data_IF_964873814337
#
_entry.id   IF_964873814337
#
_cell.length_a   1.000
_cell.length_b   1.000
_cell.length_c   1.000
_cell.angle_alpha   90.00
_cell.angle_beta   90.00
_cell.angle_gamma   90.00
#
_symmetry.space_group_name_H-M   'P 1'
#
loop_
_entity.id
_entity.type
_entity.pdbx_description
1 polymer ?
#
# COMPACT_ATOMS: atom_id res chain seq x y z
N UNK A 1 -1.33 -1.27 -22.09
CA UNK A 1 -0.72 -1.04 -23.10
C UNK A 1 0.92 -0.82 -22.67
N UNK A 2 1.87 -1.48 -23.41
CA UNK A 2 3.49 -1.00 -23.34
C UNK A 2 3.49 0.32 -24.49
N UNK A 3 3.86 1.32 -23.61
CA UNK A 3 3.82 2.32 -24.38
C UNK A 3 5.69 2.59 -25.07
N UNK A 4 6.71 2.08 -23.63
CA UNK A 4 8.05 1.75 -24.54
C UNK A 4 8.46 0.80 -23.56
N UNK A 5 9.39 -0.50 -23.54
CA UNK A 5 9.67 -1.50 -22.17
C UNK A 5 10.08 -0.79 -21.51
N UNK A 6 9.30 -1.51 -20.31
CA UNK A 6 9.27 -1.19 -18.74
C UNK A 6 8.51 0.23 -18.56
N UNK A 7 7.54 0.86 -20.08
CA UNK A 7 6.47 1.72 -19.31
C UNK A 7 5.25 1.54 -19.87
N UNK A 8 3.63 1.40 -19.27
CA UNK A 8 2.40 0.79 -19.71
C UNK A 8 1.92 1.60 -19.24
N UNK A 9 0.51 1.58 -20.04
CA UNK A 9 -0.60 2.09 -20.01
C UNK A 9 -1.82 1.36 -19.91
N UNK A 10 -2.66 1.75 -18.60
CA UNK A 10 -3.64 1.02 -17.93
C UNK A 10 -5.29 2.40 -18.19
N UNK A 11 -5.65 1.93 -19.05
CA UNK A 11 -7.48 2.65 -19.11
C UNK A 11 -7.83 1.71 -18.47
N UNK A 12 -8.99 2.22 -17.39
CA UNK A 12 -10.20 2.28 -17.09
C UNK A 12 -11.53 2.80 -16.86
N UNK A 13 -11.83 2.54 -17.83
CA UNK A 13 -12.73 3.25 -18.61
C UNK A 13 -13.76 3.48 -17.89
N UNK A 14 -14.73 4.61 -17.46
CA UNK A 14 -15.52 4.45 -16.49
C UNK A 14 -16.48 6.35 -16.61
N UNK A 15 -17.67 5.83 -17.03
CA UNK A 15 -18.49 6.84 -16.86
C UNK A 15 -19.58 7.14 -15.34
N UNK A 16 -19.01 6.22 -14.37
CA UNK A 16 -19.83 6.57 -13.28
C UNK A 16 -19.63 7.46 -12.77
N UNK A 17 -18.06 8.24 -12.61
CA UNK A 17 -17.70 8.98 -12.05
C UNK A 17 -18.05 10.33 -12.55
N UNK A 18 -17.92 11.72 -11.62
CA UNK A 18 -17.51 13.09 -11.94
C UNK A 18 -16.73 13.38 -12.55
N UNK A 19 -15.65 12.81 -12.11
CA UNK A 19 -13.67 13.06 -12.17
C UNK A 19 -13.34 12.06 -12.86
N UNK A 20 -12.12 12.54 -13.47
CA UNK A 20 -11.10 11.83 -14.29
C UNK A 20 -10.09 11.50 -12.96
N UNK A 21 -9.22 10.28 -12.96
CA UNK A 21 -8.06 9.87 -11.77
C UNK A 21 -6.70 9.77 -12.99
N UNK A 22 -5.67 10.02 -12.87
CA UNK A 22 -4.55 9.89 -13.91
C UNK A 22 -3.60 9.39 -12.50
N UNK A 23 -3.00 8.18 -12.26
CA UNK A 23 -2.28 7.68 -11.20
C UNK A 23 -0.68 7.38 -12.18
N UNK A 24 0.90 8.18 -11.96
CA UNK A 24 2.00 7.82 -12.18
C UNK A 24 2.26 6.77 -11.02
N UNK A 25 2.83 5.83 -11.70
CA UNK A 25 3.54 5.35 -10.07
C UNK A 25 4.62 4.46 -11.14
N UNK A 26 6.15 5.25 -10.29
CA UNK A 26 7.21 4.76 -10.03
C UNK A 26 7.56 2.74 -9.49
N UNK A 27 7.87 2.43 -9.70
CA UNK A 27 7.93 1.01 -8.73
C UNK A 27 9.34 0.14 -8.93
N UNK A 28 10.13 0.24 -8.12
CA UNK A 28 11.53 -0.32 -8.25
C UNK A 28 11.94 -1.35 -6.91
N UNK A 29 12.77 -2.15 -7.00
CA UNK A 29 13.03 -2.80 -5.74
C UNK A 29 13.33 -2.30 -4.35
N UNK A 30 13.14 -2.30 -3.76
CA UNK A 30 12.91 -2.09 -2.27
C UNK A 30 14.82 -1.97 -1.69
N UNK A 31 14.95 -0.34 -1.45
CA UNK A 31 17.00 -0.72 -1.19
C UNK A 31 16.31 0.67 0.05
N UNK A 32 17.82 0.34 1.10
CA UNK A 32 17.57 1.26 2.06
C UNK A 32 18.40 2.74 1.73
N UNK A 33 19.33 2.24 0.52
CA UNK A 33 19.88 3.29 0.43
C UNK A 33 19.33 4.62 -0.65
N UNK A 34 18.19 4.30 -1.31
CA UNK A 34 17.14 5.04 -2.16
C UNK A 34 16.43 5.35 -1.48
N UNK A 35 15.55 4.84 -0.83
CA UNK A 35 14.04 4.85 0.49
C UNK A 35 14.05 6.70 0.82
N UNK A 36 15.01 7.04 1.60
CA UNK A 36 14.71 8.28 1.77
C UNK A 36 14.48 9.35 0.39
N UNK A 37 15.83 9.41 -0.23
CA UNK A 37 15.81 10.32 -1.26
C UNK A 37 14.60 10.23 -2.22
N UNK A 38 13.99 9.23 -2.36
CA UNK A 38 12.72 8.80 -3.19
C UNK A 38 11.43 9.29 -2.17
N UNK A 39 11.20 9.11 -1.04
CA UNK A 39 10.43 10.03 -0.59
C UNK A 39 10.58 11.70 -0.85
N UNK A 40 11.79 12.17 0.08
CA UNK A 40 12.12 13.24 -0.10
C UNK A 40 11.54 13.77 -1.88
N UNK A 41 12.41 13.05 -2.81
CA UNK A 41 11.92 13.33 -4.24
C UNK A 41 10.41 13.45 -4.44
N UNK A 42 9.47 13.08 -4.06
CA UNK A 42 8.02 12.71 -4.17
C UNK A 42 7.66 13.84 -3.25
N UNK A 43 8.05 13.98 -2.22
CA UNK A 43 7.70 15.59 -1.63
C UNK A 43 7.95 16.64 -2.38
N UNK A 44 9.41 16.99 -3.02
CA UNK A 44 9.63 17.83 -3.71
C UNK A 44 8.55 18.22 -4.84
N UNK A 45 8.19 17.07 -5.63
CA UNK A 45 7.02 16.13 -6.59
C UNK A 45 6.32 17.25 -6.80
N UNK A 46 5.46 17.58 -5.79
CA UNK A 46 4.19 18.26 -4.77
C UNK A 46 4.38 19.86 -4.02
N UNK A 47 5.50 20.37 -4.52
CA UNK A 47 5.52 21.17 -3.92
C UNK A 47 5.89 22.45 -4.84
N UNK A 48 6.39 22.57 -5.77
CA UNK A 48 7.23 23.15 -7.01
C UNK A 48 7.67 22.56 -8.39
N UNK A 49 7.66 23.53 -9.55
CA UNK A 49 8.84 23.32 -10.56
C UNK A 49 8.60 24.56 -11.04
N UNK A 50 9.71 24.34 -12.11
CA UNK A 50 10.11 25.57 -13.16
C UNK A 50 8.92 26.46 -13.50
N UNK A 51 7.79 25.82 -13.76
CA UNK A 51 6.80 26.97 -13.99
C UNK A 51 5.88 26.97 -13.32
N UNK A 52 6.11 26.50 -11.84
CA UNK A 52 5.13 27.57 -10.70
C UNK A 52 6.85 26.93 -9.44
N UNK A 53 7.17 28.56 -9.62
CA UNK A 53 8.48 27.95 -8.60
C UNK A 53 8.56 28.00 -7.25
N UNK A 54 6.52 28.17 -6.52
CA UNK A 54 6.76 28.20 -5.16
C UNK A 54 5.50 27.40 -5.16
N UNK A 55 5.10 26.65 -3.91
CA UNK A 55 4.10 25.86 -3.72
C UNK A 55 2.70 26.43 -3.54
N UNK A 56 2.89 28.15 -3.36
CA UNK A 56 1.65 28.94 -3.23
C UNK A 56 1.22 29.27 -5.37
N UNK A 57 1.90 29.13 -5.81
CA UNK A 57 1.86 29.88 -7.35
C UNK A 57 1.22 27.81 -8.49
N UNK A 58 1.98 27.19 -7.76
CA UNK A 58 1.22 25.84 -8.10
C UNK A 58 -0.16 25.24 -7.61
N UNK A 59 -0.36 25.43 -6.21
CA UNK A 59 -1.58 25.14 -5.55
C UNK A 59 -2.70 26.43 -6.36
N UNK A 60 -2.28 27.40 -6.67
CA UNK A 60 -3.21 28.16 -7.77
C UNK A 60 -3.16 27.87 -8.87
N UNK A 61 -2.42 27.18 -9.30
CA UNK A 61 -2.44 27.10 -10.92
C UNK A 61 -3.98 25.70 -10.50
N UNK A 62 -3.73 24.87 -9.70
CA UNK A 62 -4.41 23.52 -9.53
C UNK A 62 -6.03 23.81 -9.13
N UNK A 63 -5.98 25.54 -8.63
CA UNK A 63 -7.11 25.78 -8.18
C UNK A 63 -7.58 26.23 -9.63
N UNK A 64 -7.02 27.00 -10.25
CA UNK A 64 -7.55 27.49 -12.05
C UNK A 64 -7.99 26.57 -12.56
N UNK A 65 -7.43 25.10 -12.31
CA UNK A 65 -7.72 23.83 -12.93
C UNK A 65 -9.10 22.98 -12.37
N UNK A 66 -10.05 23.78 -12.51
CA UNK A 66 -10.96 23.39 -11.51
C UNK A 66 -10.84 23.00 -10.64
N UNK A 67 -9.88 23.05 -9.68
CA UNK A 67 -9.80 22.69 -8.41
C UNK A 67 -9.01 20.84 -8.32
N UNK A 68 -8.54 21.17 -9.43
CA UNK A 68 -7.66 19.98 -9.41
C UNK A 68 -7.02 19.34 -8.47
N UNK A 69 -7.17 18.20 -7.97
CA UNK A 69 -6.40 17.65 -6.50
C UNK A 69 -5.18 16.97 -7.16
N UNK A 70 -4.01 17.06 -6.50
CA UNK A 70 -2.64 16.55 -6.63
C UNK A 70 -2.11 16.06 -5.24
N UNK A 71 -1.54 14.94 -5.17
CA UNK A 71 -0.60 14.54 -4.43
C UNK A 71 0.15 13.31 -4.92
N UNK A 72 1.13 13.50 -3.58
CA UNK A 72 2.05 12.17 -3.89
C UNK A 72 2.55 11.30 -2.75
N UNK A 73 2.76 9.80 -2.85
CA UNK A 73 2.76 9.02 -1.86
C UNK A 73 3.93 7.90 -1.87
N UNK A 74 4.09 7.76 -0.78
CA UNK A 74 5.57 6.45 -0.96
C UNK A 74 4.64 4.92 -0.06
N UNK A 75 5.10 4.57 -0.86
CA UNK A 75 4.43 2.89 0.05
C UNK A 75 5.08 1.65 -0.75
N UNK A 76 5.06 0.68 0.47
CA UNK A 76 6.03 -0.59 0.10
C UNK A 76 4.60 -1.96 -0.63
N UNK A 77 4.97 -2.57 -1.53
CA UNK A 77 4.22 -3.53 -2.12
C UNK A 77 5.45 -5.21 -2.02
N UNK A 78 5.45 -6.35 -1.43
CA UNK A 78 6.60 -7.05 -1.00
C UNK A 78 7.71 -6.31 -0.70
N UNK A 79 8.76 -6.58 -1.78
CA UNK A 79 9.95 -5.84 -1.87
C UNK A 79 10.19 -5.04 -3.26
N UNK A 80 9.10 -4.49 -3.17
CA UNK A 80 9.35 -2.83 -3.54
C UNK A 80 9.01 -2.11 -2.73
N UNK A 81 9.28 -0.71 -4.00
CA UNK A 81 8.91 0.78 -3.14
C UNK A 81 8.17 1.70 -4.14
N UNK A 82 7.18 1.82 -3.84
CA UNK A 82 6.54 2.79 -5.78
C UNK A 82 6.31 3.78 -4.98
N UNK A 83 7.18 4.96 -5.94
CA UNK A 83 6.11 6.42 -5.44
C UNK A 83 5.74 6.48 -6.45
N UNK A 84 4.12 6.98 -5.99
CA UNK A 84 3.08 6.71 -7.03
C UNK A 84 2.50 8.88 -6.42
N UNK A 85 2.72 9.30 -7.92
CA UNK A 85 1.79 10.73 -8.24
C UNK A 85 0.66 10.37 -8.56
N UNK A 86 -0.71 11.63 -7.90
CA UNK A 86 -2.19 11.38 -8.37
C UNK A 86 -2.28 12.89 -9.23
N UNK A 87 -3.45 12.67 -9.89
CA UNK A 87 -4.24 13.58 -10.11
C UNK A 87 -5.83 13.22 -10.05
N UNK A 88 -6.63 14.17 -9.45
CA UNK A 88 -8.04 14.08 -9.70
C UNK A 88 -8.76 15.60 -9.90
N UNK A 89 -9.35 14.91 -11.05
CA UNK A 89 -10.15 16.17 -11.69
C UNK A 89 -11.40 15.91 -12.25
N UNK A 90 -11.89 17.23 -12.82
CA UNK A 90 -13.56 17.63 -13.09
C UNK A 90 -13.33 16.65 -14.29
N UNK A 91 -13.98 15.74 -14.99
CA UNK A 91 -14.40 15.52 -16.65
C UNK A 91 -14.52 16.67 -17.52
N UNK A 92 -13.82 16.54 -18.71
CA UNK A 92 -14.21 17.67 -19.05
C UNK A 92 -15.08 17.32 -20.49
N UNK A 93 -16.18 16.77 -20.07
CA UNK A 93 -17.80 16.74 -20.64
C UNK A 93 -18.53 17.96 -19.64
N UNK A 94 -18.40 18.11 -17.89
CA UNK A 94 -18.70 18.93 -17.50
C UNK A 94 -18.42 20.13 -17.38
N UNK A 95 -17.55 20.57 -18.54
CA UNK A 95 -17.17 21.80 -18.55
C UNK A 95 -17.28 23.02 -19.94
N UNK A 96 -17.67 23.65 -19.36
CA UNK A 96 -17.93 24.84 -20.49
C UNK A 96 -17.44 24.99 -22.00
N UNK A 97 -15.75 24.34 -21.99
CA UNK A 97 -14.74 23.88 -22.75
C UNK A 97 -14.46 22.72 -22.81
N UNK A 98 -15.14 21.85 -23.66
CA UNK A 98 -14.72 20.06 -23.55
C UNK A 98 -13.20 19.88 -24.21
N UNK A 99 -12.92 18.85 -23.58
CA UNK A 99 -11.60 18.72 -24.13
C UNK A 99 -10.17 19.29 -23.24
N UNK A 100 -10.24 20.32 -22.43
CA UNK A 100 -8.99 21.17 -22.72
C UNK A 100 -8.37 20.88 -20.86
N UNK A 101 -9.09 20.23 -20.46
CA UNK A 101 -8.69 20.34 -18.75
C UNK A 101 -7.40 18.82 -18.86
N UNK A 102 -8.48 17.81 -19.27
CA UNK A 102 -7.35 16.65 -19.72
C UNK A 102 -5.77 17.10 -19.72
N UNK A 103 -5.76 17.67 -21.23
CA UNK A 103 -4.80 17.91 -21.73
C UNK A 103 -4.31 19.42 -20.75
N UNK A 104 -4.42 20.03 -20.19
CA UNK A 104 -3.82 20.83 -19.41
C UNK A 104 -2.63 19.99 -18.28
N UNK A 105 -3.66 19.01 -17.81
CA UNK A 105 -3.18 18.22 -16.22
C UNK A 105 -2.34 17.30 -17.15
N UNK A 106 -1.88 16.68 -18.48
CA UNK A 106 -0.78 16.18 -18.68
C UNK A 106 -0.03 16.95 -18.66
N UNK A 107 -0.06 18.17 -19.37
CA UNK A 107 1.06 19.47 -19.78
C UNK A 107 1.61 19.43 -18.04
N UNK A 108 1.16 19.82 -17.19
CA UNK A 108 1.17 19.34 -16.21
C UNK A 108 1.91 18.62 -15.10
N UNK A 109 1.43 17.18 -15.71
CA UNK A 109 2.12 15.85 -15.47
C UNK A 109 3.39 16.09 -16.08
N UNK A 110 4.17 16.35 -17.22
CA UNK A 110 5.56 16.56 -17.86
C UNK A 110 5.70 17.51 -17.61
N UNK A 111 5.63 18.62 -17.16
CA UNK A 111 6.40 19.25 -16.37
C UNK A 111 6.77 19.23 -14.50
N UNK A 112 5.83 18.46 -13.93
CA UNK A 112 6.15 18.17 -12.82
C UNK A 112 7.29 16.89 -12.91
N UNK A 113 7.66 16.06 -13.91
CA UNK A 113 8.66 15.04 -14.54
C UNK A 113 9.47 15.59 -14.97
N UNK A 114 9.59 16.62 -15.81
CA UNK A 114 10.85 17.35 -16.58
C UNK A 114 11.43 18.80 -16.25
N UNK A 115 10.48 19.38 -15.45
CA UNK A 115 11.16 20.61 -15.30
C UNK A 115 10.69 20.74 -13.60
N UNK A 116 11.64 19.85 -12.96
CA UNK A 116 11.64 20.10 -11.51
C UNK A 116 12.34 21.74 -10.89
N UNK A 117 11.69 22.44 -10.08
CA UNK A 117 12.86 23.67 -9.67
C UNK A 117 13.75 23.09 -9.11
N UNK A 118 15.15 23.66 -9.85
CA UNK A 118 16.54 23.17 -9.53
C UNK A 118 17.38 24.50 -9.08
N UNK A 119 18.32 24.51 -8.07
CA UNK A 119 19.20 25.44 -7.77
C UNK A 119 20.75 24.42 -7.76
N UNK A 120 21.48 25.05 -8.29
CA UNK A 120 23.05 24.24 -8.48
C UNK A 120 23.23 22.68 -8.74
N UNK A 121 22.23 22.25 -9.45
CA UNK A 121 22.21 21.02 -9.78
C UNK A 121 21.32 20.21 -8.69
N UNK A 122 20.78 20.65 -8.07
CA UNK A 122 19.86 19.75 -6.72
C UNK A 122 18.30 20.54 -6.83
N UNK A 123 17.56 20.16 -6.01
CA UNK A 123 16.36 20.57 -5.71
C UNK A 123 16.79 21.95 -4.91
N UNK A 124 15.72 22.86 -4.88
CA UNK A 124 15.79 24.21 -4.45
C UNK A 124 16.06 24.02 -2.90
N UNK A 125 17.14 24.45 -2.40
CA UNK A 125 17.52 23.91 -0.91
C UNK A 125 16.33 24.45 0.51
N UNK A 126 15.72 25.73 -0.09
CA UNK A 126 14.86 25.99 0.95
C UNK A 126 13.74 25.38 0.65
N UNK A 127 12.81 25.20 -0.32
CA UNK A 127 12.04 23.85 -0.15
C UNK A 127 12.22 22.35 0.23
N UNK A 128 13.50 22.22 -0.14
CA UNK A 128 14.34 20.68 0.36
C UNK A 128 14.10 20.88 2.01
N UNK A 129 14.38 21.97 2.71
CA UNK A 129 14.93 21.80 3.93
C UNK A 129 13.23 21.88 4.37
N UNK A 130 12.50 22.54 4.09
CA UNK A 130 10.93 22.64 4.78
C UNK A 130 10.14 21.27 4.39
N UNK A 131 10.23 20.53 3.10
CA UNK A 131 9.19 18.97 2.82
C UNK A 131 10.56 17.88 3.67
N UNK A 132 11.75 18.16 3.72
CA UNK A 132 12.83 17.89 4.62
C UNK A 132 12.43 17.48 6.45
N UNK A 133 11.68 18.61 7.01
CA UNK A 133 11.36 18.66 8.54
C UNK A 133 10.10 18.59 8.23
N UNK A 134 8.99 18.48 7.43
CA UNK A 134 7.97 18.03 7.37
C UNK A 134 7.63 16.74 6.95
N UNK A 135 8.56 16.04 6.84
CA UNK A 135 8.95 14.50 6.37
C UNK A 135 9.12 13.80 8.00
N UNK A 136 9.88 14.38 8.27
CA UNK A 136 10.90 14.11 9.82
C UNK A 136 9.83 14.24 10.99
N UNK A 137 8.69 15.40 10.49
CA UNK A 137 7.52 15.35 12.16
C UNK A 137 6.09 14.32 11.65
N UNK A 138 6.20 14.14 10.46
CA UNK A 138 5.34 13.26 9.95
C UNK A 138 5.71 11.80 10.43
N UNK A 139 6.77 11.28 10.47
CA UNK A 139 7.36 9.98 10.77
C UNK A 139 7.24 9.70 12.38
N UNK A 140 7.36 11.09 12.54
CA UNK A 140 7.65 11.03 14.40
C UNK A 140 6.19 11.20 14.75
N UNK A 141 5.22 11.23 13.92
CA UNK A 141 3.99 11.27 14.60
C UNK A 141 3.30 10.16 14.32
N UNK A 142 3.77 8.89 13.07
CA UNK A 142 3.12 7.82 12.73
C UNK A 142 3.73 7.12 14.16
N UNK A 143 4.77 7.22 14.74
CA UNK A 143 5.89 6.71 15.84
C UNK A 143 4.92 6.98 17.13
N UNK A 144 3.80 7.74 17.11
CA UNK A 144 3.16 8.18 18.78
C UNK A 144 1.73 6.81 18.74
N UNK A 145 1.58 6.46 17.17
CA UNK A 145 0.50 5.53 17.12
C UNK A 145 0.81 4.39 17.76
N UNK A 146 0.48 3.88 18.95
CA UNK A 146 0.98 2.60 19.52
C UNK A 146 0.40 1.65 18.61
N UNK A 147 -0.09 0.94 17.98
CA UNK A 147 -0.48 0.11 17.31
C UNK A 147 0.37 0.47 16.04
N UNK A 148 0.71 1.51 15.45
CA UNK A 148 2.00 1.44 13.88
C UNK A 148 3.38 1.27 14.89
N UNK A 149 3.33 1.58 16.21
CA UNK A 149 4.91 0.87 16.54
C UNK A 149 5.02 -0.11 16.92
N UNK A 150 3.79 -0.77 17.86
CA UNK A 150 3.80 -2.26 17.57
C UNK A 150 3.76 -2.87 16.62
N UNK A 151 3.21 -2.53 15.59
CA UNK A 151 3.55 -3.41 14.10
C UNK A 151 4.84 -3.19 13.81
N UNK A 152 5.95 -2.31 13.83
CA UNK A 152 6.74 -2.03 13.04
C UNK A 152 7.81 -2.65 14.06
N UNK A 153 7.87 -3.28 15.36
CA UNK A 153 8.25 -3.56 16.13
C UNK A 153 8.28 -5.31 15.81
N UNK A 154 6.91 -5.98 15.68
CA UNK A 154 6.96 -7.01 15.10
C UNK A 154 7.29 -7.34 13.74
N UNK A 155 6.89 -6.28 12.86
CA UNK A 155 7.96 -6.82 11.82
C UNK A 155 9.61 -6.82 11.85
N UNK A 156 10.29 -6.47 12.62
CA UNK A 156 11.75 -6.81 13.24
C UNK A 156 11.76 -8.13 13.57
N UNK A 157 11.31 -8.46 14.27
CA UNK A 157 10.96 -9.97 14.87
C UNK A 157 10.40 -10.58 13.93
N UNK A 158 10.11 -10.58 12.83
CA UNK A 158 9.55 -11.66 12.00
C UNK A 158 10.44 -11.67 10.97
N UNK A 159 10.22 -10.23 9.96
CA UNK A 159 11.10 -10.73 9.00
C UNK A 159 12.62 -10.72 9.11
N UNK A 160 12.91 -11.85 8.38
CA UNK A 160 15.19 -11.84 7.98
C UNK A 160 15.58 -10.39 7.04
N UNK A 161 14.93 -10.23 5.96
CA UNK A 161 15.54 -8.84 5.19
C UNK A 161 15.34 -7.60 5.74
N UNK A 162 16.69 -7.17 6.03
CA UNK A 162 16.35 -6.12 6.39
C UNK A 162 16.20 -4.48 6.11
N UNK A 163 16.05 -4.95 4.86
CA UNK A 163 14.95 -3.85 3.91
C UNK A 163 13.16 -3.60 4.40
N UNK A 164 13.34 -5.03 4.95
CA UNK A 164 11.50 -4.98 5.17
C UNK A 164 11.53 -4.63 7.14
N UNK A 165 12.12 -4.59 7.48
CA UNK A 165 12.41 -4.97 9.27
C UNK A 165 12.96 -2.93 9.25
N UNK A 166 13.08 -2.49 8.60
CA UNK A 166 14.27 -1.01 8.64
C UNK A 166 12.75 -0.18 9.46
N UNK A 167 14.18 0.36 10.64
CA UNK A 167 13.62 1.05 11.82
C UNK A 167 13.53 2.73 11.32
N UNK A 168 12.47 3.28 12.36
CA UNK A 168 12.16 4.53 12.41
C UNK A 168 13.63 5.11 12.59
N UNK A 169 14.63 4.84 13.41
CA UNK A 169 15.86 5.77 13.24
C UNK A 169 16.62 5.37 12.86
N UNK A 170 16.53 4.57 11.51
CA UNK A 170 17.56 4.26 10.83
C UNK A 170 16.74 5.15 9.53
N UNK A 171 15.83 4.98 9.35
CA UNK A 171 14.97 5.54 8.19
C UNK A 171 15.33 6.97 8.43
N UNK A 172 14.86 7.60 9.58
CA UNK A 172 15.21 9.23 9.78
C UNK A 172 16.49 9.67 10.01
N UNK A 173 17.57 8.82 10.34
CA UNK A 173 19.06 9.08 10.03
C UNK A 173 19.29 9.17 8.42
N UNK A 174 18.88 8.48 7.48
CA UNK A 174 18.93 8.58 6.44
C UNK A 174 18.17 9.85 5.67
N UNK A 175 17.12 9.98 6.40
CA UNK A 175 16.30 11.64 5.56
C UNK A 175 17.57 12.99 6.13
N UNK A 176 17.93 12.78 7.20
CA UNK A 176 18.71 13.38 7.60
C UNK A 176 20.05 13.68 6.84
N UNK A 177 20.62 12.39 6.35
CA UNK A 177 21.84 12.83 5.46
C UNK A 177 21.25 12.83 4.16
N UNK A 178 20.58 13.38 3.35
CA UNK A 178 19.94 13.75 2.21
C UNK A 178 20.22 15.28 2.13
N UNK A 179 20.81 15.20 0.63
CA UNK A 179 20.81 16.81 0.62
C UNK A 179 19.92 16.91 -0.89
N UNK A 180 19.61 18.49 -1.48
CA UNK A 180 19.02 18.34 -2.50
C UNK A 180 19.63 17.69 -3.53
N UNK A 181 20.64 17.44 -3.85
CA UNK A 181 21.56 16.94 -4.56
C UNK A 181 21.43 15.45 -4.90
N UNK A 182 21.74 14.65 -3.55
CA UNK A 182 21.95 13.49 -3.82
C UNK A 182 20.09 12.91 -3.98
N UNK A 183 18.99 13.93 -3.44
CA UNK A 183 17.64 13.12 -3.68
C UNK A 183 17.03 13.46 -5.26
N UNK A 184 17.64 14.54 -5.39
CA UNK A 184 17.66 14.89 -7.19
C UNK A 184 18.11 13.68 -7.73
N UNK A 185 19.83 13.64 -7.63
CA UNK A 185 20.00 12.12 -8.09
C UNK A 185 19.01 11.03 -8.20
N UNK A 186 18.51 11.14 -7.11
CA UNK A 186 17.59 9.33 -6.73
C UNK A 186 16.89 9.93 -7.73
N UNK A 187 16.04 11.03 -7.65
CA UNK A 187 14.86 11.44 -8.67
C UNK A 187 15.18 10.99 -10.11
N UNK A 188 16.26 11.49 -10.89
CA UNK A 188 16.90 11.19 -11.76
C UNK A 188 16.64 9.88 -12.73
N UNK A 189 17.38 8.89 -11.02
CA UNK A 189 17.61 7.53 -11.21
C UNK A 189 16.09 7.05 -11.79
N UNK A 190 15.27 7.14 -10.64
CA UNK A 190 13.84 6.63 -10.65
C UNK A 190 12.87 6.65 -11.78
N UNK A 191 13.02 7.90 -12.13
CA UNK A 191 12.58 8.98 -13.81
C UNK A 191 13.14 7.87 -14.70
N UNK A 192 14.65 7.35 -14.89
CA UNK A 192 15.15 6.93 -16.30
C UNK A 192 15.03 5.67 -16.03
N UNK A 193 14.66 4.68 -14.49
CA UNK A 193 15.24 3.41 -14.51
C UNK A 193 13.75 2.22 -14.05
N UNK A 194 13.24 2.97 -13.10
CA UNK A 194 12.18 2.41 -12.46
C UNK A 194 10.86 1.62 -13.82
N UNK A 195 10.43 0.89 -13.07
CA UNK A 195 8.56 0.30 -14.19
C UNK A 195 8.38 1.72 -13.85
N UNK A 196 7.55 2.03 -15.17
CA UNK A 196 6.63 2.84 -14.82
C UNK A 196 4.95 2.60 -15.33
N UNK A 197 4.17 2.61 -14.16
CA UNK A 197 2.67 2.50 -14.81
C UNK A 197 1.93 3.21 -15.00
N UNK A 198 1.32 4.33 -15.74
CA UNK A 198 0.20 5.00 -15.82
C UNK A 198 -1.04 4.52 -15.76
N UNK A 199 -1.79 4.92 -14.80
CA UNK A 199 -3.35 4.43 -15.21
C UNK A 199 -4.48 6.00 -14.94
N UNK A 200 -5.31 5.67 -16.17
CA UNK A 200 -6.03 6.71 -16.25
C UNK A 200 -7.71 5.62 -16.00
N UNK A 201 -7.93 6.20 -14.76
CA UNK A 201 -9.31 5.50 -14.90
C UNK A 201 -10.34 7.09 -14.85
N UNK A 202 -11.51 6.87 -15.64
CA UNK A 202 -12.76 7.79 -16.03
C UNK A 202 -12.71 7.85 -17.65
N UNK A 203 -13.25 9.27 -18.26
CA UNK A 203 -13.56 8.92 -19.74
C UNK A 203 -12.39 8.98 -20.26
N UNK A 204 -12.03 8.54 -21.15
CA UNK A 204 -10.70 8.95 -21.59
C UNK A 204 -10.30 8.54 -23.39
N UNK A 205 -9.96 9.63 -24.04
CA UNK A 205 -9.47 9.42 -25.86
C UNK A 205 -8.18 8.87 -25.38
N UNK A 206 -7.93 7.14 -25.24
CA UNK A 206 -6.91 6.37 -25.02
C UNK A 206 -5.74 6.65 -26.65
N UNK A 207 -5.86 6.95 -27.51
CA UNK A 207 -5.31 7.55 -28.63
C UNK A 207 -4.70 8.52 -28.53
N UNK A 208 -5.16 9.73 -28.18
CA UNK A 208 -4.85 11.20 -27.82
C UNK A 208 -3.73 10.72 -26.45
N UNK A 209 -4.21 10.16 -25.37
CA UNK A 209 -3.33 10.05 -24.46
C UNK A 209 -2.03 9.11 -24.42
N UNK A 210 -2.10 8.43 -25.70
CA UNK A 210 -0.72 7.97 -26.07
C UNK A 210 0.05 9.05 -27.12
N UNK A 211 -0.44 9.75 -27.81
CA UNK A 211 0.12 10.38 -28.59
C UNK A 211 1.13 11.62 -27.61
N UNK A 212 0.23 11.65 -26.53
CA UNK A 212 0.58 12.87 -25.72
C UNK A 212 2.01 11.87 -24.88
N UNK A 213 1.72 10.93 -23.96
CA UNK A 213 2.60 10.11 -23.29
C UNK A 213 3.77 10.20 -24.38
N UNK A 214 3.89 9.82 -25.55
CA UNK A 214 5.10 9.31 -26.76
C UNK A 214 5.32 10.73 -26.45
N UNK A 215 5.19 12.00 -26.83
CA UNK A 215 5.95 13.24 -27.07
C UNK A 215 6.29 13.12 -25.46
N UNK A 216 6.39 12.33 -24.29
CA UNK A 216 7.56 12.67 -23.33
C UNK A 216 8.83 11.98 -23.42
N UNK A 217 8.94 11.52 -24.29
CA UNK A 217 10.43 11.32 -24.83
C UNK A 217 11.15 9.83 -23.84
N UNK A 218 10.23 9.44 -23.48
CA UNK A 218 10.40 7.69 -22.36
C UNK A 218 11.38 7.22 -23.48
N UNK A 219 12.43 6.50 -22.54
CA UNK A 219 13.12 5.72 -22.82
C UNK A 219 12.44 4.24 -22.62
N UNK A 220 12.77 3.23 -23.57
CA UNK A 220 13.01 1.99 -22.59
C UNK A 220 14.10 1.55 -21.33
N UNK A 221 13.60 0.73 -20.25
CA UNK A 221 14.26 0.12 -19.42
C UNK A 221 13.89 -1.06 -18.74
N UNK A 222 14.80 -1.36 -17.97
CA UNK A 222 14.37 -3.19 -17.52
C UNK A 222 13.81 -2.86 -16.41
N UNK A 223 12.38 -3.28 -16.25
CA UNK A 223 11.46 -3.30 -15.41
C UNK A 223 10.61 -4.32 -14.74
N UNK A 224 11.70 -5.40 -15.13
CA UNK A 224 11.02 -6.56 -14.46
C UNK A 224 12.09 -7.05 -13.45
N UNK A 225 11.40 -7.18 -12.66
CA UNK A 225 11.51 -7.60 -10.80
C UNK A 225 11.15 -8.48 -10.20
N UNK A 226 11.33 -9.36 -9.19
CA UNK A 226 10.46 -10.07 -8.31
C UNK A 226 9.70 -8.94 -7.44
N UNK A 227 7.94 -8.63 -7.30
CA UNK A 227 7.56 -7.88 -6.54
C UNK A 227 7.45 -8.85 -4.90
N UNK A 228 7.21 -9.87 -5.02
CA UNK A 228 7.27 -10.57 -4.15
C UNK A 228 7.99 -11.30 -3.20
N UNK A 229 8.11 -11.00 -1.52
CA UNK A 229 8.69 -11.58 -0.72
C UNK A 229 8.53 -12.92 -0.25
N UNK A 230 9.38 -13.74 -0.45
CA UNK A 230 9.53 -14.96 0.21
C UNK A 230 9.71 -15.23 1.32
N UNK A 231 9.58 -14.97 2.74
CA UNK A 231 9.92 -15.04 3.90
C UNK A 231 10.08 -16.74 4.18
N UNK A 232 11.48 -16.92 4.57
CA UNK A 232 11.87 -18.07 4.37
C UNK A 232 11.36 -18.76 6.28
N UNK A 233 10.63 -19.70 6.39
CA UNK A 233 10.26 -20.23 7.13
C UNK A 233 11.28 -20.66 8.43
N UNK A 234 11.65 -20.58 9.08
CA UNK A 234 12.14 -20.64 10.87
C UNK A 234 11.50 -21.42 11.68
N UNK A 235 12.04 -22.36 12.44
CA UNK A 235 11.24 -23.04 13.80
C UNK A 235 11.54 -22.55 15.00
N UNK A 236 12.69 -21.31 14.92
CA UNK A 236 12.42 -20.26 16.34
C UNK A 236 11.10 -19.53 16.22
N UNK A 237 10.80 -19.40 17.33
CA UNK A 237 9.31 -18.32 17.91
C UNK A 237 10.25 -17.15 18.20
N UNK A 238 10.09 -16.15 17.53
CA UNK A 238 10.79 -14.79 18.01
C UNK A 238 9.85 -13.98 19.34
N UNK A 239 10.58 -13.48 20.35
CA UNK A 239 9.38 -13.15 21.16
C UNK A 239 10.30 -11.41 21.01
N UNK A 240 9.21 -10.69 21.58
CA UNK A 240 9.86 -9.22 22.03
C UNK A 240 8.86 -8.51 23.28
N UNK A 241 9.48 -7.58 23.98
CA UNK A 241 8.36 -6.97 24.72
C UNK A 241 9.02 -5.85 25.21
N UNK A 242 8.22 -4.58 24.97
CA UNK A 242 8.15 -3.24 25.79
C UNK A 242 7.55 -2.43 26.45
N UNK A 243 7.80 -2.06 27.42
CA UNK A 243 6.66 -1.05 28.51
C UNK A 243 6.72 0.47 27.85
N UNK A 244 5.86 1.12 27.68
CA UNK A 244 5.52 2.41 27.42
C UNK A 244 4.70 3.17 28.21
N UNK A 245 4.61 4.58 28.44
CA UNK A 245 3.47 4.98 29.24
C UNK A 245 2.58 5.21 28.47
N UNK A 246 1.24 4.51 28.74
CA UNK A 246 0.30 4.38 27.66
C UNK A 246 -1.05 3.61 28.52
N UNK A 247 -2.34 4.05 28.39
CA UNK A 247 -3.23 2.88 29.27
C UNK A 247 -3.61 1.93 28.68
N UNK A 248 -3.29 1.44 27.31
CA UNK A 248 -3.52 0.20 27.01
C UNK A 248 -2.01 -0.38 26.37
N UNK A 249 -2.01 -1.89 26.60
CA UNK A 249 -1.23 -3.20 26.08
C UNK A 249 -1.40 -3.33 24.96
N UNK A 250 -0.89 -3.57 24.10
CA UNK A 250 -0.74 -3.92 22.49
C UNK A 250 -0.09 -5.59 22.36
N UNK A 251 -0.88 -6.24 21.75
CA UNK A 251 -0.51 -7.98 21.65
C UNK A 251 -0.55 -8.17 20.31
N UNK A 252 0.74 -8.78 20.03
CA UNK A 252 0.87 -8.83 18.13
C UNK A 252 1.06 -10.39 18.19
N UNK A 253 0.74 -10.74 16.91
CA UNK A 253 1.43 -11.93 16.64
C UNK A 253 1.68 -12.57 15.26
N UNK A 254 2.92 -12.57 14.94
CA UNK A 254 3.26 -12.36 12.97
C UNK A 254 3.40 -13.85 12.96
N UNK A 255 2.63 -14.44 11.89
CA UNK A 255 2.54 -15.65 11.23
C UNK A 255 3.41 -15.69 9.84
N UNK A 256 4.49 -16.79 9.75
CA UNK A 256 4.72 -16.87 8.12
C UNK A 256 3.28 -18.09 7.60
N UNK A 257 3.36 -16.96 6.32
CA UNK A 257 2.35 -17.55 5.38
C UNK A 257 2.52 -18.05 3.71
N UNK A 258 3.15 -19.22 3.26
CA UNK A 258 3.56 -19.60 2.34
C UNK A 258 3.05 -19.43 1.57
N UNK A 259 1.50 -18.78 1.06
CA UNK A 259 0.91 -18.54 -0.04
C UNK A 259 1.50 -17.04 -0.25
N UNK A 260 1.34 -17.31 -2.17
CA UNK A 260 1.60 -15.78 -2.72
C UNK A 260 0.37 -15.21 -3.33
N UNK A 261 0.69 -13.96 -3.39
CA UNK A 261 -0.66 -13.05 -4.47
C UNK A 261 -0.29 -13.89 -5.53
N UNK A 262 -1.63 -13.99 -5.93
CA UNK A 262 -2.28 -14.45 -7.39
C UNK A 262 -2.14 -16.34 -7.98
N UNK A 263 -1.82 -16.79 -6.54
CA UNK A 263 -1.76 -18.27 -6.73
C UNK A 263 -2.94 -19.05 -6.18
N UNK A 264 -2.72 -20.43 -6.62
CA UNK A 264 -4.18 -21.02 -6.06
C UNK A 264 -5.05 -21.09 -4.99
N UNK A 265 -3.61 -20.58 -3.95
CA UNK A 265 -4.30 -20.62 -2.25
C UNK A 265 -4.89 -18.85 -1.66
N UNK A 266 -4.65 -17.89 -2.94
CA UNK A 266 -5.01 -16.56 -2.75
C UNK A 266 -6.35 -16.48 -2.36
N UNK A 267 -7.10 -17.01 -2.76
CA UNK A 267 -8.78 -16.82 -2.36
C UNK A 267 -9.08 -17.30 -1.23
N UNK A 268 -8.76 -18.36 -1.09
CA UNK A 268 -8.56 -19.72 0.17
C UNK A 268 -7.96 -18.42 1.37
N UNK A 269 -6.81 -17.60 1.37
CA UNK A 269 -6.16 -17.54 2.21
C UNK A 269 -6.98 -15.83 2.48
N UNK A 270 -7.71 -15.14 1.17
CA UNK A 270 -8.47 -14.35 1.89
C UNK A 270 -9.81 -14.43 2.18
N UNK A 271 -10.49 -15.50 2.04
CA UNK A 271 -11.44 -16.18 3.21
C UNK A 271 -11.35 -16.55 4.62
N UNK A 272 -10.52 -17.49 5.13
CA UNK A 272 -9.60 -17.41 5.91
C UNK A 272 -10.02 -16.08 6.95
N UNK A 273 -8.72 -15.38 6.33
CA UNK A 273 -8.73 -14.07 7.13
C UNK A 273 -9.65 -13.21 7.36
N UNK A 274 -10.58 -13.29 6.33
CA UNK A 274 -12.27 -12.64 6.72
C UNK A 274 -12.72 -14.11 8.04
N UNK A 275 -12.44 -14.96 7.92
CA UNK A 275 -12.99 -15.69 9.12
C UNK A 275 -12.26 -15.78 10.41
N UNK A 276 -10.71 -15.12 9.99
CA UNK A 276 -10.36 -15.28 11.62
C UNK A 276 -10.51 -14.12 11.89
N UNK A 277 -10.49 -12.86 11.66
CA UNK A 277 -10.61 -11.42 12.13
C UNK A 277 -10.55 -10.15 11.40
N UNK A 278 -10.86 -10.40 9.92
CA UNK A 278 -11.38 -9.57 9.22
C UNK A 278 -12.83 -8.97 8.97
N UNK A 279 -13.72 -9.55 9.86
CA UNK A 279 -15.04 -8.79 9.66
C UNK A 279 -15.59 -9.21 11.36
N UNK A 280 -16.55 -8.22 12.12
CA UNK A 280 -17.32 -8.27 13.33
C UNK A 280 -18.05 -9.80 13.30
N UNK A 281 -18.07 -10.60 12.72
CA UNK A 281 -18.31 -11.71 12.72
C UNK A 281 -17.36 -13.15 12.78
N UNK A 282 -16.08 -12.25 12.80
CA UNK A 282 -15.11 -13.22 12.67
C UNK A 282 -14.95 -14.03 14.14
N UNK A 283 -13.99 -14.77 14.16
CA UNK A 283 -13.69 -15.79 15.12
C UNK A 283 -13.12 -14.84 16.26
N UNK A 284 -12.31 -14.69 15.95
CA UNK A 284 -11.46 -13.33 16.67
C UNK A 284 -12.51 -11.83 17.36
N UNK A 285 -13.07 -11.49 16.48
CA UNK A 285 -13.75 -10.99 17.30
C UNK A 285 -14.91 -11.38 18.02
N UNK A 286 -15.81 -12.29 17.70
CA UNK A 286 -17.02 -13.12 18.40
C UNK A 286 -16.30 -13.95 19.84
N UNK A 287 -15.05 -14.56 19.37
CA UNK A 287 -14.68 -15.42 20.83
C UNK A 287 -13.49 -14.70 21.39
N UNK A 288 -12.89 -13.73 21.11
CA UNK A 288 -11.83 -13.12 22.30
C UNK A 288 -12.24 -11.59 22.54
N UNK A 289 -12.81 -11.03 21.78
CA UNK A 289 -13.45 -9.87 22.21
C UNK A 289 -15.05 -9.76 22.99
N UNK A 290 -16.01 -10.22 22.11
CA UNK A 290 -17.71 -10.22 22.64
C UNK A 290 -17.52 -11.30 23.76
N UNK A 291 -17.59 -12.74 23.60
CA UNK A 291 -17.58 -13.57 24.72
C UNK A 291 -16.58 -13.95 25.48
N UNK A 292 -15.48 -13.39 25.13
CA UNK A 292 -14.36 -13.59 26.57
C UNK A 292 -13.74 -12.08 27.25
N UNK A 293 -14.22 -11.02 26.68
CA UNK A 293 -13.93 -9.92 27.00
C UNK A 293 -12.62 -9.13 27.13
N UNK A 294 -11.69 -10.30 26.30
CA UNK A 294 -10.59 -9.94 26.83
C UNK A 294 -9.43 -8.79 25.62
N UNK A 295 -10.12 -8.33 24.78
CA UNK A 295 -9.69 -7.43 23.98
C UNK A 295 -10.67 -5.93 23.63
N UNK A 296 -10.50 -5.30 23.60
CA UNK A 296 -11.25 -3.54 23.09
C UNK A 296 -11.23 -3.64 21.51
N UNK A 297 -9.66 -4.02 20.38
CA UNK A 297 -9.60 -4.15 19.21
C UNK A 297 -9.29 -5.45 19.10
N UNK A 298 -9.94 -6.12 18.12
CA UNK A 298 -8.86 -7.06 17.77
C UNK A 298 -9.21 -7.63 16.09
N UNK A 299 -8.14 -7.86 15.24
CA UNK A 299 -8.24 -8.09 13.96
C UNK A 299 -7.23 -9.08 13.17
N UNK A 300 -7.01 -9.68 12.09
CA UNK A 300 -6.26 -9.95 11.90
C UNK A 300 -5.62 -9.49 10.06
N UNK A 301 -4.75 -9.40 9.70
CA UNK A 301 -4.37 -8.63 8.61
C UNK A 301 -3.38 -9.78 7.79
N UNK A 302 -3.51 -10.20 6.34
CA UNK A 302 -3.58 -10.70 5.62
C UNK A 302 -2.16 -9.92 4.17
N UNK A 303 -1.10 -9.95 4.52
CA UNK A 303 -0.13 -9.80 3.08
C UNK A 303 0.30 -10.72 2.76
N UNK A 304 -0.19 -11.01 1.72
CA UNK A 304 0.51 -12.07 0.57
C UNK A 304 1.50 -11.58 -0.02
N UNK A 305 1.84 -10.90 -0.40
CA UNK A 305 3.12 -10.50 -1.24
C UNK A 305 4.27 -10.15 -0.45
N UNK A 306 4.14 -10.19 1.19
CA UNK A 306 5.54 -10.46 2.29
C UNK A 306 5.40 -12.13 2.40
N UNK A 307 4.42 -12.58 2.52
CA UNK A 307 4.25 -13.72 3.23
C UNK A 307 3.71 -13.85 4.82
N UNK A 308 2.86 -12.93 4.78
CA UNK A 308 2.71 -12.73 6.03
C UNK A 308 1.15 -12.47 6.46
N UNK A 309 1.27 -12.89 7.89
CA UNK A 309 -0.31 -12.94 8.28
C UNK A 309 0.10 -12.19 10.11
N UNK A 310 -0.87 -11.17 10.09
CA UNK A 310 -0.80 -10.50 11.13
C UNK A 310 -2.38 -10.90 12.28
N UNK A 311 -2.24 -11.03 13.57
CA UNK A 311 -3.15 -10.68 14.43
C UNK A 311 -2.58 -9.49 15.65
N UNK A 312 -3.65 -8.90 15.76
CA UNK A 312 -3.44 -7.87 16.84
C UNK A 312 -4.81 -7.70 17.95
N UNK A 313 -4.25 -7.36 18.87
CA UNK A 313 -5.48 -7.07 19.89
C UNK A 313 -4.63 -5.70 20.92
N UNK A 314 -5.39 -5.09 21.18
CA UNK A 314 -5.41 -4.04 22.46
C UNK A 314 -6.02 -4.44 23.34
N UNK A 315 -5.17 -4.91 24.61
CA UNK A 315 -6.09 -5.74 25.33
C UNK A 315 -5.15 -5.04 27.28
N UNK A 316 -5.86 -5.60 27.92
CA UNK A 316 -5.36 -5.16 29.49
C UNK A 316 -4.43 -6.14 29.95
N UNK A 317 -3.16 -5.64 30.48
CA UNK A 317 -1.62 -6.33 30.59
C UNK A 317 -1.95 -7.77 31.12
N UNK A 318 -2.68 -7.89 32.02
CA UNK A 318 -2.48 -9.16 32.73
C UNK A 318 -3.47 -10.11 31.91
N UNK A 319 -4.27 -9.83 31.02
CA UNK A 319 -4.80 -10.34 29.99
C UNK A 319 -4.01 -11.11 28.62
N UNK A 320 -2.76 -10.92 29.05
CA UNK A 320 -1.64 -10.99 27.94
C UNK A 320 -1.54 -12.78 27.37
N UNK A 321 -1.29 -13.78 28.27
CA UNK A 321 -1.36 -15.28 27.96
C UNK A 321 -2.50 -15.58 27.75
N UNK A 322 -3.53 -15.23 28.33
CA UNK A 322 -5.11 -15.72 27.99
C UNK A 322 -5.77 -14.85 26.70
N UNK A 323 -5.40 -13.70 26.67
CA UNK A 323 -5.32 -13.21 24.39
C UNK A 323 -4.51 -13.77 23.90
N UNK A 324 -3.43 -14.38 24.21
CA UNK A 324 -2.65 -14.95 23.28
C UNK A 324 -2.56 -16.39 22.93
N UNK A 325 -2.96 -17.50 23.95
CA UNK A 325 -3.74 -18.62 24.05
C UNK A 325 -5.07 -18.83 22.64
N UNK A 326 -6.00 -17.68 23.43
CA UNK A 326 -7.06 -17.56 22.90
C UNK A 326 -7.41 -17.39 21.13
N UNK A 327 -6.59 -16.03 20.78
CA UNK A 327 -6.13 -15.82 19.58
C UNK A 327 -5.33 -17.04 18.44
N UNK A 328 -4.11 -17.49 19.13
CA UNK A 328 -3.93 -18.51 18.39
C UNK A 328 -4.62 -19.62 18.32
N UNK A 329 -5.08 -20.26 19.40
CA UNK A 329 -6.66 -20.82 18.77
C UNK A 329 -7.57 -20.98 17.90
N UNK A 330 -7.84 -19.83 17.61
CA UNK A 330 -9.02 -19.41 16.37
C UNK A 330 -8.23 -19.81 15.29
N UNK A 331 -7.04 -19.95 14.84
CA UNK A 331 -6.45 -20.15 13.84
C UNK A 331 -6.25 -21.33 13.61
N UNK A 332 -5.93 -21.89 15.29
CA UNK A 332 -6.11 -23.86 14.83
C UNK A 332 -7.55 -24.34 14.78
N UNK A 333 -8.45 -23.35 15.10
CA UNK A 333 -9.57 -24.13 14.43
C UNK A 333 -10.13 -24.14 13.08
N UNK A 334 -9.56 -22.80 13.01
CA UNK A 334 -9.94 -22.75 11.65
C UNK A 334 -8.79 -23.69 10.46
N UNK A 335 -7.90 -24.42 11.03
CA UNK A 335 -6.77 -25.70 10.07
C UNK A 335 -7.84 -26.82 10.52
N UNK A 336 -8.53 -27.07 11.77
CA UNK A 336 -9.26 -28.29 11.83
C UNK A 336 -10.54 -28.18 11.20
N UNK A 337 -10.83 -27.25 10.40
CA UNK A 337 -12.44 -26.52 10.13
C UNK A 337 -13.38 -26.82 10.85
N UNK A 338 -13.07 -25.67 12.10
CA UNK A 338 -14.07 -25.80 13.24
C UNK A 338 -14.69 -25.06 12.99
N UNK A 339 -15.49 -24.19 11.69
CA UNK A 339 -16.45 -23.43 10.91
C UNK A 339 -17.69 -23.98 10.66
N UNK A 340 -18.38 -23.24 10.56
CA UNK A 340 -19.93 -24.01 10.06
C UNK A 340 -19.76 -22.82 8.37
N UNK A 341 -20.66 -23.71 7.73
CA UNK A 341 -20.99 -23.41 6.58
C UNK A 341 -21.78 -21.57 6.37
N UNK A 342 -21.98 -21.47 7.69
CA UNK A 342 -23.13 -20.37 7.94
C UNK A 342 -21.85 -19.26 7.75
N UNK A 343 -21.28 -19.72 8.60
CA UNK A 343 -19.76 -18.55 8.97
C UNK A 343 -19.13 -18.66 7.69
N UNK A 344 -19.03 -19.30 6.77
CA UNK A 344 -18.49 -19.49 5.48
C UNK A 344 -19.38 -18.46 4.55
N UNK A 345 -20.32 -18.93 4.34
CA UNK A 345 -21.22 -18.20 3.48
C UNK A 345 -21.65 -16.81 3.95
N UNK A 346 -21.77 -16.20 4.78
CA UNK A 346 -21.34 -15.08 5.68
C UNK A 346 -20.09 -14.27 5.46
N UNK A 347 -19.41 -14.97 5.28
CA UNK A 347 -17.59 -14.54 5.13
C UNK A 347 -17.59 -14.18 3.59
N UNK A 348 -17.93 -14.96 2.81
CA UNK A 348 -18.29 -14.63 1.41
C UNK A 348 -18.83 -13.69 0.62
N UNK A 349 -20.23 -13.54 1.51
CA UNK A 349 -21.01 -12.58 1.34
C UNK A 349 -20.49 -11.27 1.33
N UNK A 350 -19.98 -11.16 3.14
CA UNK A 350 -18.91 -9.96 3.20
C UNK A 350 -17.60 -9.70 2.29
N UNK A 351 -17.18 -10.55 2.21
CA UNK A 351 -15.68 -10.29 1.02
C UNK A 351 -16.48 -9.47 -0.48
N UNK A 352 -17.50 -10.32 -0.88
CA UNK A 352 -18.40 -10.05 -2.04
C UNK A 352 -18.70 -8.27 -2.17
N UNK A 353 -20.01 -7.88 -1.47
CA UNK A 353 -19.58 -6.60 -0.76
C UNK A 353 -18.65 -5.67 -0.87
N UNK A 354 -17.71 -6.27 0.03
CA UNK A 354 -16.49 -5.22 0.08
C UNK A 354 -16.06 -4.62 -1.41
N UNK A 355 -15.60 -6.08 -2.46
CA UNK A 355 -15.54 -5.67 -3.70
C UNK A 355 -16.55 -4.86 -4.48
N UNK A 356 -17.73 -5.18 -4.20
CA UNK A 356 -18.83 -4.31 -4.83
C UNK A 356 -18.55 -3.13 -4.54
N UNK A 357 -18.41 -2.68 -2.92
CA UNK A 357 -18.48 -1.12 -2.56
C UNK A 357 -16.99 -0.94 -3.13
N UNK A 358 -15.71 -1.31 -3.36
CA UNK A 358 -15.03 -1.05 -4.16
C UNK A 358 -14.62 -0.65 -5.58
N UNK A 359 -15.52 -0.42 -6.05
CA UNK A 359 -15.97 -0.30 -7.69
C UNK A 359 -16.55 0.91 -7.47
N UNK A 360 -17.04 1.69 -6.02
CA UNK A 360 -17.36 2.94 -5.90
C UNK A 360 -16.39 3.71 -5.41
N UNK A 361 -14.89 3.50 -5.50
CA UNK A 361 -13.72 4.00 -5.51
C UNK A 361 -12.91 3.86 -6.34
N UNK A 362 -11.99 4.82 -6.88
CA UNK A 362 -11.03 5.74 -8.11
C UNK A 362 -10.03 4.80 -7.67
N UNK A 363 -9.51 4.82 -6.72
CA UNK A 363 -8.44 4.65 -5.75
C UNK A 363 -8.34 2.94 -5.88
N UNK A 364 -9.41 2.74 -5.25
CA UNK A 364 -9.50 0.99 -5.29
C UNK A 364 -9.30 -0.01 -6.17
N UNK A 365 -9.98 1.19 -7.56
CA UNK A 365 -10.10 0.47 -8.85
C UNK A 365 -8.27 0.66 -9.52
N UNK A 366 -7.81 1.73 -8.93
CA UNK A 366 -6.18 2.06 -10.09
C UNK A 366 -5.50 0.72 -8.80
N UNK A 367 -5.57 0.10 -7.80
CA UNK A 367 -5.03 -0.10 -6.92
C UNK A 367 -5.41 -1.88 -7.59
N UNK A 368 -6.00 -2.23 -7.88
CA UNK A 368 -6.79 -3.68 -8.68
C UNK A 368 -6.13 -3.32 -9.84
N UNK A 369 -6.43 -2.17 -10.78
CA UNK A 369 -5.29 -2.45 -11.86
C UNK A 369 -4.01 -2.92 -11.58
N UNK A 370 -3.29 -1.75 -11.05
CA UNK A 370 -1.99 -2.40 -10.27
C UNK A 370 -1.75 -3.64 -10.41
N UNK A 371 -2.64 -4.47 -9.36
CA UNK A 371 -2.23 -5.24 -8.74
C UNK A 371 -2.33 -7.01 -10.05
N UNK A 372 -3.33 -6.46 -10.98
CA UNK A 372 -3.41 -7.04 -12.34
C UNK A 372 -2.24 -7.46 -12.90
N UNK A 373 -1.54 -5.90 -13.12
CA UNK A 373 -0.34 -5.63 -13.82
C UNK A 373 0.64 -6.01 -13.32
N UNK A 374 1.15 -6.53 -11.76
CA UNK A 374 2.10 -7.35 -11.76
C UNK A 374 1.84 -8.59 -11.93
N UNK A 375 0.79 -9.24 -11.91
CA UNK A 375 0.42 -10.20 -12.24
C UNK A 375 0.34 -10.71 -14.03
N UNK A 376 0.87 -9.57 -15.07
CA UNK A 376 0.64 -9.43 -16.23
C UNK A 376 -0.20 -9.95 -16.85
N UNK A 377 -1.40 -9.59 -16.21
CA UNK A 377 -3.26 -9.90 -16.52
C UNK A 377 -3.38 -8.31 -17.17
N UNK A 378 -4.01 -7.64 -18.29
CA UNK A 378 -4.44 -6.70 -18.91
C UNK A 378 -5.64 -6.53 -18.38
N UNK A 379 -6.60 -6.94 -17.71
CA UNK A 379 -7.94 -6.38 -16.90
C UNK A 379 -8.45 -6.90 -15.70
N UNK A 380 -8.73 -6.52 -14.59
CA UNK A 380 -9.85 -7.03 -13.73
C UNK A 380 -10.34 -7.92 -13.99
N UNK A 381 -10.98 -9.45 -13.79
CA UNK A 381 -12.05 -10.29 -14.29
C UNK A 381 -13.09 -10.17 -13.26
N UNK A 382 -13.47 -9.01 -12.79
CA UNK A 382 -14.14 -9.15 -11.62
C UNK A 382 -14.90 -9.95 -11.22
N UNK A 383 -16.14 -10.41 -12.29
CA UNK A 383 -16.69 -11.73 -12.76
C UNK A 383 -16.15 -12.78 -11.97
N UNK A 384 -15.25 -13.19 -12.74
CA UNK A 384 -14.37 -14.27 -12.41
C UNK A 384 -13.57 -14.83 -11.46
N UNK A 385 -13.02 -13.46 -10.44
CA UNK A 385 -13.11 -13.05 -9.12
C UNK A 385 -14.01 -13.78 -8.47
N UNK A 386 -15.12 -13.39 -8.49
CA UNK A 386 -16.71 -13.73 -7.81
C UNK A 386 -16.78 -15.33 -7.80
N UNK A 387 -17.26 -15.17 -9.32
CA UNK A 387 -17.13 -16.87 -9.40
C UNK A 387 -16.08 -18.17 -8.95
N UNK A 388 -14.60 -18.04 -8.66
CA UNK A 388 -13.44 -18.24 -7.43
C UNK A 388 -13.90 -18.31 -6.60
N UNK A 389 -14.29 -16.93 -5.75
CA UNK A 389 -14.65 -16.90 -4.69
C UNK A 389 -15.75 -17.55 -4.05
N UNK A 390 -16.80 -18.18 -5.03
CA UNK A 390 -18.15 -18.77 -4.55
C UNK A 390 -17.35 -20.45 -4.52
N UNK A 391 -16.51 -20.66 -5.13
CA UNK A 391 -15.94 -22.24 -5.10
C UNK A 391 -15.33 -22.54 -4.20
N UNK A 392 -14.83 -21.55 -2.77
CA UNK A 392 -13.79 -21.87 -2.01
C UNK A 392 -14.63 -22.46 -1.26
N UNK A 393 -14.52 -23.61 -0.94
CA UNK A 393 -14.79 -24.62 0.16
C UNK A 393 -13.99 -24.56 1.38
N UNK A 394 -14.48 -25.54 2.47
CA UNK A 394 -14.32 -25.47 3.96
C UNK A 394 -12.67 -26.73 3.60
N UNK A 395 -12.50 -27.18 2.80
CA UNK A 395 -11.42 -28.42 2.32
C UNK A 395 -10.37 -27.29 2.04
N UNK A 396 -10.52 -26.22 1.12
CA UNK A 396 -9.84 -25.29 0.11
C UNK A 396 -9.34 -24.59 1.70
N UNK A 397 -10.50 -23.83 2.41
CA UNK A 397 -9.55 -22.93 3.36
C UNK A 397 -8.73 -23.73 4.20
N UNK A 398 -8.82 -25.14 4.79
CA UNK A 398 -8.21 -25.78 5.71
C UNK A 398 -6.60 -25.95 5.15
N UNK A 399 -6.81 -26.87 3.74
CA UNK A 399 -5.43 -26.51 3.09
C UNK A 399 -4.44 -25.33 2.68
N UNK A 400 -4.77 -24.49 2.64
CA UNK A 400 -4.82 -23.21 2.76
C UNK A 400 -3.98 -22.89 4.21
N UNK A 401 -4.81 -22.92 5.23
CA UNK A 401 -4.38 -22.47 6.63
C UNK A 401 -3.40 -23.48 7.25
N UNK A 402 -3.18 -24.75 6.71
CA UNK A 402 -2.27 -26.10 7.23
C UNK A 402 -0.41 -24.85 7.44
N UNK A 403 -0.69 -24.93 6.41
CA UNK A 403 1.16 -24.37 7.15
C UNK A 403 1.23 -23.33 7.30
N UNK A 404 0.57 -22.20 7.39
CA UNK A 404 0.69 -21.01 8.42
C UNK A 404 1.19 -20.90 9.78
N UNK A 405 1.98 -20.68 9.91
CA UNK A 405 3.02 -20.98 11.17
C UNK A 405 3.37 -20.33 12.15
N UNK A 406 3.24 -19.80 13.27
CA UNK A 406 3.59 -18.36 14.10
C UNK A 406 5.21 -18.49 14.27
N UNK A 407 5.42 -17.15 14.31
CA UNK A 407 6.84 -17.35 13.65
C UNK A 407 7.40 -16.39 14.83
N UNK A 408 6.53 -15.04 15.15
CA UNK A 408 7.03 -13.92 15.84
C UNK A 408 5.63 -13.59 16.93
N UNK A 409 6.25 -13.02 17.93
CA UNK A 409 5.10 -12.51 19.26
C UNK A 409 6.13 -11.35 19.47
N UNK A 410 5.25 -10.44 19.57
CA UNK A 410 5.31 -9.08 20.11
C UNK A 410 4.16 -8.48 21.16
N UNK A 411 4.95 -7.91 22.43
CA UNK A 411 3.73 -7.26 23.13
C UNK A 411 4.41 -5.77 23.85
N UNK A 412 3.78 -4.92 23.51
CA UNK A 412 4.15 -3.22 24.16
C UNK A 412 2.81 -3.71 25.21
N UNK A 413 3.54 -3.31 26.33
CA UNK A 413 2.57 -3.38 27.78
C UNK A 413 2.41 -2.39 28.06
N UNK A 414 1.13 -1.81 28.46
CA UNK A 414 0.83 -0.27 28.95
C UNK A 414 0.77 -0.49 30.60
N UNK A 415 2.00 0.80 30.75
CA UNK A 415 1.93 0.93 32.50
C UNK A 415 1.54 2.28 32.96
N UNK A 416 0.18 2.72 32.24
CA UNK A 416 -0.38 3.82 32.62
C UNK A 416 -1.63 2.94 33.68
#
# INVERSE_FOLDING_TARGET
MELVHGISTHFIQSKKFKTNKIAVRFTAPLSLDTIAGRMLSASMLETANQMYPTSQDLRRHLASLYGTDMSTNCFRRGQSHIVELTFTYVRDEFLSRKNVLTSQVLKLVKEILFSPMLVDNGFDPSLFEIEKKQLLASLAADMDDSFYFAHKELDKLFFNDERLRLEYSDLRNRILAETPQSSYSCFQEFLANDRIDFFFLGDFNEVEIQNVLESFGFKGRKGDFKVQYCQPYSNILQEGMVRKNVGQSILELGYHCPSEYGDEQHLPMIVMNGLLGGFAHSKLFTNVRENAGLAYTISSQLDLFSGFLRMYAGIDRENRNQARKMMNNQLIDLKKGYFTEIELEQTKEMIRRSLLLSQDNQSSLIESAYQNALLGKSSADFKGWIAKLEQVDKDAICRATNNVKLQAIYFMEGIE
#
